data_IF_084189166122
#
_entry.id   IF_084189166122
#
_cell.length_a   1.000
_cell.length_b   1.000
_cell.length_c   1.000
_cell.angle_alpha   90.00
_cell.angle_beta   90.00
_cell.angle_gamma   90.00
#
_symmetry.space_group_name_H-M   'P 1'
#
loop_
_entity.id
_entity.type
_entity.pdbx_description
1 polymer ?
#
# COMPACT_ATOMS: atom_id res chain seq x y z
N UNK A 1 5.17 11.66 9.89
CA UNK A 1 3.76 11.29 8.92
C UNK A 1 3.52 9.92 8.70
N UNK A 2 2.08 9.14 8.76
CA UNK A 2 1.99 8.08 8.82
C UNK A 2 0.54 7.85 8.15
N UNK A 3 0.60 6.47 7.90
CA UNK A 3 -0.80 5.78 7.19
C UNK A 3 -0.86 4.93 8.78
N UNK A 4 -2.18 4.77 8.90
CA UNK A 4 -2.24 3.64 10.27
C UNK A 4 -3.94 2.78 9.90
N UNK A 5 -4.10 1.56 9.79
CA UNK A 5 -4.76 0.80 9.30
C UNK A 5 -5.54 0.31 10.29
N UNK A 6 -7.15 0.02 10.85
CA UNK A 6 -7.90 -0.85 11.07
C UNK A 6 -7.89 -2.04 11.07
N UNK A 7 -8.03 -2.94 11.07
CA UNK A 7 -8.54 -4.13 10.35
C UNK A 7 -9.38 -5.04 11.11
N UNK A 8 -10.27 -5.63 10.72
CA UNK A 8 -11.46 -6.35 11.34
C UNK A 8 -11.63 -8.10 10.61
N UNK A 9 -11.15 -8.71 10.84
CA UNK A 9 -11.31 -9.80 9.59
C UNK A 9 -11.81 -11.14 10.40
N UNK A 10 -13.10 -11.35 9.58
CA UNK A 10 -14.07 -12.37 9.56
C UNK A 10 -13.90 -13.61 8.84
N UNK A 11 -13.86 -15.10 9.21
CA UNK A 11 -13.47 -15.99 8.25
C UNK A 11 -14.61 -15.93 7.19
N UNK A 12 -14.58 -16.78 6.54
CA UNK A 12 -14.83 -17.30 5.36
C UNK A 12 -16.44 -18.35 6.26
N UNK A 13 -17.72 -18.37 5.35
CA UNK A 13 -18.31 -19.37 5.55
C UNK A 13 -18.45 -20.58 4.79
N UNK A 14 -17.75 -20.35 3.59
CA UNK A 14 -17.54 -21.28 2.46
C UNK A 14 -16.30 -21.26 1.94
N UNK A 15 -15.65 -22.59 1.70
CA UNK A 15 -14.74 -22.75 0.93
C UNK A 15 -14.43 -21.67 -0.82
N UNK A 16 -15.42 -21.63 -1.09
CA UNK A 16 -16.13 -21.09 -2.70
C UNK A 16 -16.85 -19.64 -2.44
N UNK A 17 -17.13 -19.03 -1.12
CA UNK A 17 -16.99 -17.48 -0.72
C UNK A 17 -16.19 -16.64 -1.77
N UNK A 18 -16.70 -15.65 -2.32
CA UNK A 18 -15.50 -14.68 -2.65
C UNK A 18 -15.52 -13.74 -1.04
N UNK A 19 -13.86 -12.85 -1.03
CA UNK A 19 -13.55 -12.30 -0.27
C UNK A 19 -14.12 -10.89 -0.27
N UNK A 20 -15.09 -10.44 0.71
CA UNK A 20 -15.54 -9.20 0.72
C UNK A 20 -14.13 -8.20 1.21
N UNK A 21 -14.37 -6.71 0.80
CA UNK A 21 -14.06 -5.71 1.29
C UNK A 21 -14.44 -4.29 1.65
N UNK A 22 -14.30 -3.70 3.03
CA UNK A 22 -14.88 -2.70 3.32
C UNK A 22 -14.50 -1.90 3.90
N UNK A 23 -13.73 -0.85 3.01
CA UNK A 23 -12.72 0.17 3.32
C UNK A 23 -13.83 2.04 3.90
N UNK A 24 -13.25 2.11 5.37
CA UNK A 24 -13.42 3.22 5.49
C UNK A 24 -12.17 4.44 5.57
N UNK A 25 -12.60 5.74 5.81
CA UNK A 25 -11.49 6.42 6.51
C UNK A 25 -11.98 7.68 6.90
N UNK A 26 -11.19 8.09 7.79
CA UNK A 26 -11.69 8.88 9.30
C UNK A 26 -11.46 10.26 9.09
N UNK A 27 -11.14 10.63 7.45
CA UNK A 27 -11.25 12.17 6.88
C UNK A 27 -12.27 12.17 5.94
N UNK A 28 -13.72 12.53 6.43
CA UNK A 28 -14.88 12.58 5.65
C UNK A 28 -14.96 12.55 3.93
N UNK A 29 -13.87 13.34 3.39
CA UNK A 29 -13.94 13.64 1.86
C UNK A 29 -13.67 12.23 1.11
N UNK A 30 -13.18 11.44 2.16
CA UNK A 30 -12.99 10.04 1.11
C UNK A 30 -13.91 9.12 1.70
N UNK A 31 -14.83 8.88 0.39
CA UNK A 31 -15.99 7.56 0.68
C UNK A 31 -15.61 6.42 0.73
N UNK A 32 -16.40 6.04 1.81
CA UNK A 32 -16.73 4.56 2.18
C UNK A 32 -17.09 3.43 0.57
N UNK A 33 -16.09 2.74 0.59
CA UNK A 33 -15.92 2.15 -0.48
C UNK A 33 -16.37 0.26 -0.37
N UNK A 34 -16.72 -0.85 -1.08
CA UNK A 34 -16.89 -1.61 -1.01
C UNK A 34 -17.01 -2.63 -2.21
N UNK A 35 -15.99 -3.54 -2.43
CA UNK A 35 -15.79 -4.62 -3.06
C UNK A 35 -15.31 -6.30 -2.76
N UNK A 36 -15.53 -6.75 -3.71
CA UNK A 36 -15.48 -8.37 -3.40
C UNK A 36 -14.57 -8.86 -4.50
N UNK A 37 -13.67 -10.25 -4.50
CA UNK A 37 -13.13 -10.81 -5.32
C UNK A 37 -12.86 -12.04 -5.02
N UNK A 38 -13.03 -12.77 -6.16
CA UNK A 38 -13.08 -14.31 -6.28
C UNK A 38 -11.62 -14.76 -6.12
N UNK A 39 -10.44 -14.59 -4.56
CA UNK A 39 -9.28 -15.28 -5.27
C UNK A 39 -8.87 -16.61 -5.67
N UNK A 40 -9.79 -17.32 -6.47
CA UNK A 40 -9.73 -18.75 -6.98
C UNK A 40 -9.59 -18.49 -8.20
N UNK A 41 -10.72 -17.53 -9.12
CA UNK A 41 -10.72 -17.27 -10.28
C UNK A 41 -9.54 -16.16 -11.11
N UNK A 42 -8.66 -15.53 -10.09
CA UNK A 42 -7.64 -14.35 -10.46
C UNK A 42 -8.79 -13.38 -10.38
N UNK A 43 -7.79 -11.92 -10.05
CA UNK A 43 -8.33 -10.76 -9.83
C UNK A 43 -8.48 -9.82 -10.68
N UNK A 44 -9.25 -10.10 -12.15
CA UNK A 44 -9.45 -9.46 -13.20
C UNK A 44 -10.81 -8.66 -12.83
N UNK A 45 -11.60 -8.92 -11.99
CA UNK A 45 -13.07 -8.67 -11.52
C UNK A 45 -12.29 -7.73 -10.47
N UNK A 46 -11.53 -7.22 -10.17
CA UNK A 46 -10.96 -5.99 -9.26
C UNK A 46 -10.49 -4.86 -10.36
N UNK A 47 -11.94 -4.14 -10.42
CA UNK A 47 -11.89 -2.81 -11.57
C UNK A 47 -11.07 -1.83 -10.98
N UNK A 48 -10.41 -0.83 -11.14
CA UNK A 48 -9.48 0.38 -10.88
C UNK A 48 -10.76 1.69 -11.18
N UNK A 49 -11.28 2.16 -10.42
CA UNK A 49 -11.81 3.26 -10.91
C UNK A 49 -11.04 4.58 -11.21
N UNK A 50 -11.30 5.59 -12.18
CA UNK A 50 -10.66 6.80 -12.33
C UNK A 50 -10.97 7.65 -12.09
N UNK A 51 -12.33 7.89 -11.77
CA UNK A 51 -13.06 8.91 -11.10
C UNK A 51 -13.69 8.35 -9.47
N UNK A 52 -14.50 9.73 -9.13
CA UNK A 52 -15.07 9.35 -7.68
C UNK A 52 -14.38 9.54 -6.77
N UNK A 53 -15.03 10.08 -5.61
CA UNK A 53 -14.82 10.66 -4.13
C UNK A 53 -13.99 8.94 -3.05
N UNK A 54 -14.61 7.86 -4.02
CA UNK A 54 -14.08 6.09 -3.58
C UNK A 54 -13.02 6.36 -4.61
N UNK A 55 -12.15 6.59 -5.20
CA UNK A 55 -10.81 6.23 -5.76
C UNK A 55 -9.80 6.30 -5.06
N UNK A 56 -9.26 6.71 -3.71
CA UNK A 56 -8.43 6.27 -2.94
C UNK A 56 -8.30 5.23 -2.99
N UNK A 57 -9.25 4.12 -3.10
CA UNK A 57 -9.36 2.92 -2.79
C UNK A 57 -8.61 1.66 -3.90
N UNK A 58 -8.30 2.64 -5.00
CA UNK A 58 -7.37 1.83 -5.83
C UNK A 58 -6.15 1.59 -5.09
N UNK A 59 -5.10 2.19 -4.23
CA UNK A 59 -4.05 1.76 -3.68
C UNK A 59 -4.46 0.65 -2.72
N UNK A 60 -5.67 0.32 -2.30
CA UNK A 60 -5.75 -1.08 -1.53
C UNK A 60 -5.93 -2.12 -2.77
N UNK A 61 -6.48 -2.22 -3.55
CA UNK A 61 -7.38 -2.93 -4.65
C UNK A 61 -5.89 -3.26 -5.65
N UNK A 62 -4.63 -2.27 -6.13
CA UNK A 62 -3.86 -3.09 -6.44
C UNK A 62 -3.02 -3.43 -5.81
N UNK A 63 -2.73 -3.37 -4.40
CA UNK A 63 -2.08 -4.14 -2.87
C UNK A 63 -2.42 -5.48 -3.56
N UNK A 64 -3.63 -5.70 -3.38
CA UNK A 64 -4.54 -7.19 -3.40
C UNK A 64 -4.27 -7.55 -4.98
N UNK A 65 -4.15 -6.86 -5.62
CA UNK A 65 -3.87 -7.32 -7.02
C UNK A 65 -2.51 -7.43 -7.49
N UNK A 66 -1.61 -7.24 -6.46
CA UNK A 66 -0.16 -7.78 -6.73
C UNK A 66 -0.06 -8.93 -5.75
N UNK A 67 -0.44 -8.61 -4.49
CA UNK A 67 0.00 -10.08 -3.75
C UNK A 67 -0.86 -11.16 -4.07
N UNK A 68 -1.52 -11.38 -4.81
CA UNK A 68 -2.59 -12.49 -5.30
C UNK A 68 -1.36 -13.28 -5.55
N UNK A 69 -0.56 -13.39 -6.72
CA UNK A 69 -0.05 -14.32 -7.17
C UNK A 69 1.22 -14.78 -5.87
N UNK A 70 1.46 -14.48 -5.02
CA UNK A 70 2.43 -14.81 -3.71
C UNK A 70 1.40 -15.31 -2.78
N UNK A 71 0.25 -15.25 -2.75
CA UNK A 71 -0.32 -16.19 -1.80
C UNK A 71 -0.53 -17.65 -2.06
N UNK A 72 0.12 -18.27 -1.63
CA UNK A 72 -0.37 -19.91 -1.74
C UNK A 72 -1.67 -20.41 -2.25
N UNK A 73 -2.12 -21.69 -2.87
CA UNK A 73 -3.33 -22.00 -2.64
C UNK A 73 -3.85 -22.77 -1.96
N UNK A 74 -3.12 -23.01 -0.84
CA UNK A 74 -3.27 -23.42 0.24
C UNK A 74 -3.45 -22.76 1.37
N UNK A 75 -3.54 -21.49 1.30
CA UNK A 75 -4.08 -20.24 2.22
C UNK A 75 -5.69 -19.99 1.68
N UNK A 76 -5.40 -19.81 0.74
CA UNK A 76 -6.63 -19.28 -0.63
C UNK A 76 -7.42 -20.20 -0.54
N UNK A 77 -7.37 -21.61 0.06
CA UNK A 77 -8.58 -22.23 0.00
C UNK A 77 -8.85 -23.20 1.92
N UNK A 78 -8.12 -22.18 2.57
CA UNK A 78 -8.08 -22.89 3.60
C UNK A 78 -8.96 -22.41 4.11
N UNK A 79 -10.32 -23.26 5.04
CA UNK A 79 -11.26 -23.07 5.98
C UNK A 79 -11.73 -21.99 6.79
N UNK A 80 -10.41 -21.12 7.42
CA UNK A 80 -10.35 -20.12 8.07
C UNK A 80 -9.80 -19.25 7.63
N UNK A 81 -9.73 -18.96 6.07
CA UNK A 81 -9.41 -17.71 5.36
C UNK A 81 -10.40 -16.58 5.45
N UNK A 82 -10.13 -15.25 5.10
CA UNK A 82 -10.97 -14.50 5.64
C UNK A 82 -11.89 -14.23 4.39
N UNK A 83 -13.31 -14.35 4.62
CA UNK A 83 -14.44 -13.60 4.01
C UNK A 83 -15.24 -12.45 3.80
N UNK A 84 -14.47 -11.50 4.92
CA UNK A 84 -14.68 -10.64 5.45
C UNK A 84 -13.33 -9.89 5.83
N UNK A 85 -13.05 -8.40 4.89
CA UNK A 85 -11.73 -7.60 5.83
C UNK A 85 -12.41 -6.30 5.82
N UNK A 86 -12.61 -6.09 7.26
CA UNK A 86 -13.07 -4.52 7.10
C UNK A 86 -12.10 -3.59 7.20
N UNK A 87 -11.55 -2.59 7.15
CA UNK A 87 -10.40 -1.51 6.71
C UNK A 87 -11.14 -0.07 7.52
N UNK A 88 -10.75 0.11 8.55
CA UNK A 88 -10.51 1.44 8.83
C UNK A 88 -8.87 2.52 8.72
N UNK A 89 -8.83 3.14 7.21
CA UNK A 89 -7.53 3.99 7.72
C UNK A 89 -8.01 5.71 8.11
N UNK A 90 -6.78 5.57 8.62
CA UNK A 90 -6.61 6.60 9.25
C UNK A 90 -5.21 7.38 9.05
N UNK A 91 -4.43 8.86 8.79
CA UNK A 91 -3.29 8.99 8.57
C UNK A 91 -3.13 10.37 8.55
N UNK A 92 -1.71 10.98 9.14
CA UNK A 92 -1.43 12.21 9.07
C UNK A 92 -0.38 12.70 7.65
N UNK A 93 0.00 11.39 6.60
CA UNK A 93 0.26 12.39 5.62
C UNK A 93 -0.94 13.03 4.82
N UNK A 94 -0.73 14.39 4.29
CA UNK A 94 -1.99 15.22 3.50
C UNK A 94 -1.79 14.42 2.21
N UNK A 95 -2.86 14.17 1.71
CA UNK A 95 -2.86 13.33 0.21
C UNK A 95 -2.87 14.59 -0.68
N UNK A 96 -2.18 14.01 -1.74
CA UNK A 96 -1.97 14.96 -3.28
C UNK A 96 -0.39 15.97 -2.82
N UNK A 97 0.39 15.95 -1.67
CA UNK A 97 1.07 16.91 -1.15
C UNK A 97 2.51 16.70 -1.99
N UNK A 98 2.41 15.81 -2.60
CA UNK A 98 4.12 15.19 -2.97
C UNK A 98 4.83 14.24 -1.76
N UNK A 99 4.50 14.14 -0.73
CA UNK A 99 4.85 13.33 0.52
C UNK A 99 4.46 11.65 0.19
N UNK A 100 4.42 11.55 -0.61
CA UNK A 100 4.22 9.80 -0.74
C UNK A 100 2.99 8.82 -0.02
N UNK A 101 2.01 9.79 -0.20
CA UNK A 101 0.71 9.19 0.39
C UNK A 101 0.16 8.34 -0.34
N UNK A 102 0.16 7.74 -1.85
CA UNK A 102 -0.41 6.64 -2.78
C UNK A 102 1.18 5.19 -2.07
N UNK A 103 2.28 5.68 -1.98
CA UNK A 103 3.17 4.66 -1.59
C UNK A 103 2.81 4.01 -0.05
N UNK A 104 2.70 5.15 0.71
CA UNK A 104 2.20 4.78 1.88
C UNK A 104 1.21 3.87 2.07
N UNK A 105 0.05 4.36 1.24
CA UNK A 105 -0.83 3.58 1.54
C UNK A 105 -1.11 2.37 0.91
N UNK A 106 -0.30 2.09 -0.32
CA UNK A 106 -0.37 0.92 -0.96
C UNK A 106 0.91 -0.07 -0.14
N UNK A 107 1.65 0.50 0.35
CA UNK A 107 2.57 -0.72 1.77
C UNK A 107 1.31 -0.82 3.13
N UNK A 108 1.16 -0.04 3.07
CA UNK A 108 0.29 -0.35 4.03
C UNK A 108 -0.66 -1.83 4.14
N UNK A 109 -1.42 -1.43 2.88
CA UNK A 109 -2.52 -2.16 2.26
C UNK A 109 -2.16 -3.79 1.75
N UNK A 110 -0.62 -3.64 1.45
CA UNK A 110 0.01 -4.96 1.71
C UNK A 110 0.44 -6.07 2.50
N UNK A 111 0.59 -4.82 3.56
CA UNK A 111 1.10 -5.47 5.22
C UNK A 111 -0.63 -5.93 5.62
N UNK A 112 -1.82 -5.36 5.49
CA UNK A 112 -3.00 -5.95 5.40
C UNK A 112 -3.34 -6.77 5.25
N UNK A 113 -3.44 -6.97 3.65
CA UNK A 113 -3.13 -8.03 3.30
C UNK A 113 -2.61 -9.45 3.45
N UNK A 114 -1.25 -9.10 3.69
CA UNK A 114 -0.86 -10.29 4.23
C UNK A 114 -1.13 -10.98 5.70
N UNK A 115 -1.42 -9.92 6.70
CA UNK A 115 -1.67 -10.29 8.01
C UNK A 115 -3.21 -10.95 7.91
N UNK A 116 -3.97 -10.28 7.00
CA UNK A 116 -5.43 -10.85 6.87
C UNK A 116 -5.61 -12.03 6.54
N UNK A 117 -4.22 -12.73 5.65
CA UNK A 117 -4.06 -14.06 4.82
C UNK A 117 -3.46 -14.66 5.76
N UNK A 118 -2.54 -14.51 7.03
CA UNK A 118 -1.91 -14.70 7.77
C UNK A 118 -0.33 -15.48 6.93
N UNK A 119 -0.29 -14.44 5.94
CA UNK A 119 0.41 -14.78 5.03
C UNK A 119 2.08 -13.55 4.78
N UNK A 120 2.28 -12.89 6.41
CA UNK A 120 3.12 -12.14 6.67
C UNK A 120 4.78 -12.24 6.30
N UNK A 121 4.86 -13.80 6.73
CA UNK A 121 6.08 -14.60 6.28
C UNK A 121 6.17 -15.27 5.29
N UNK A 122 5.74 -14.78 4.46
CA UNK A 122 5.72 -15.77 3.19
C UNK A 122 6.52 -14.99 2.25
N UNK A 123 6.41 -13.21 2.26
CA UNK A 123 7.93 -13.10 1.71
C UNK A 123 8.26 -12.01 2.18
N UNK A 124 9.42 -11.76 1.56
CA UNK A 124 10.46 -11.40 1.85
C UNK A 124 10.21 -9.45 2.27
N UNK A 125 11.20 -8.64 2.74
CA UNK A 125 10.49 -7.38 2.83
C UNK A 125 10.58 -6.79 1.11
N UNK A 126 11.88 -7.34 0.91
CA UNK A 126 12.31 -6.66 -0.15
C UNK A 126 11.49 -7.50 -1.40
N UNK A 127 10.79 -8.42 -1.64
CA UNK A 127 9.80 -8.47 -2.31
C UNK A 127 8.42 -7.80 -1.87
N UNK A 128 7.83 -7.96 -0.71
CA UNK A 128 6.83 -6.87 -0.19
C UNK A 128 7.19 -5.17 -1.22
N UNK A 129 8.38 -5.05 -0.98
CA UNK A 129 8.52 -3.66 -1.66
C UNK A 129 8.85 -3.36 -3.22
N UNK A 130 8.97 -4.61 -4.14
CA UNK A 130 8.97 -4.78 -5.29
C UNK A 130 7.68 -5.49 -6.31
N UNK A 131 6.80 -5.78 -4.99
CA UNK A 131 4.95 -5.95 -5.32
C UNK A 131 4.10 -4.39 -5.60
N UNK A 132 4.72 -3.93 -3.90
CA UNK A 132 4.15 -2.25 -3.86
C UNK A 132 4.40 -2.11 -4.95
N UNK A 133 5.89 -1.46 -5.44
CA UNK A 133 6.07 -0.46 -6.54
C UNK A 133 5.61 -0.76 -7.89
N UNK A 134 5.37 -2.26 -8.31
CA UNK A 134 4.54 -2.81 -9.72
C UNK A 134 3.25 -2.46 -9.28
N UNK A 135 2.73 -3.16 -8.20
CA UNK A 135 1.46 -2.57 -8.07
C UNK A 135 0.90 -1.54 -8.20
N UNK A 136 1.60 0.13 -7.76
CA UNK A 136 0.99 1.50 -8.10
C UNK A 136 0.98 1.49 -9.10
N UNK A 137 1.97 0.89 -10.32
CA UNK A 137 1.91 1.09 -11.92
C UNK A 137 0.92 0.79 -12.04
N UNK A 138 -0.18 0.16 -11.76
CA UNK A 138 -1.23 -0.47 -11.88
C UNK A 138 -2.38 0.39 -12.46
N UNK A 139 -1.93 1.52 -11.25
CA UNK A 139 -2.98 2.63 -11.01
C UNK A 139 -2.56 4.35 -11.90
N UNK A 140 -1.53 3.68 -12.44
CA UNK A 140 -0.79 4.76 -13.59
C UNK A 140 -0.31 5.75 -12.95
N UNK A 141 0.43 5.28 -11.88
CA UNK A 141 1.62 6.18 -11.41
C UNK A 141 3.41 5.34 -11.74
N UNK A 142 3.95 6.13 -12.86
CA UNK A 142 4.96 5.14 -12.89
C UNK A 142 6.12 5.88 -12.19
N UNK A 143 5.85 5.63 -10.87
CA UNK A 143 6.99 5.60 -9.78
C UNK A 143 8.58 4.75 -10.20
N UNK A 144 9.33 5.58 -9.80
CA UNK A 144 10.76 4.85 -9.19
C UNK A 144 10.95 3.93 -8.51
N UNK A 145 9.86 3.67 -7.16
CA UNK A 145 9.83 2.71 -6.58
C UNK A 145 10.74 3.39 -4.81
N UNK A 146 11.21 4.38 -4.83
CA UNK A 146 12.19 5.11 -3.66
C UNK A 146 10.83 5.26 -2.93
N UNK A 147 10.32 5.29 -2.86
CA UNK A 147 9.05 5.94 -1.68
C UNK A 147 8.57 4.29 -0.68
N UNK A 148 8.53 3.32 -1.70
CA UNK A 148 8.37 2.58 -1.28
C UNK A 148 9.39 1.31 -0.49
N UNK A 149 10.20 1.57 -1.49
CA UNK A 149 11.48 1.41 -0.75
C UNK A 149 11.84 1.99 0.88
N UNK A 150 11.72 3.32 1.07
CA UNK A 150 11.38 4.06 1.78
C UNK A 150 11.10 3.69 2.84
N UNK A 151 9.30 3.65 2.88
CA UNK A 151 8.36 3.11 3.66
C UNK A 151 8.61 1.73 4.30
N UNK A 152 9.09 0.50 3.78
CA UNK A 152 9.33 -1.05 3.89
C UNK A 152 10.61 -1.08 4.73
N UNK A 153 11.81 -0.45 4.49
CA UNK A 153 12.99 -0.01 5.11
C UNK A 153 13.72 0.89 5.77
N UNK A 154 12.86 1.80 6.15
CA UNK A 154 13.15 2.73 7.21
C UNK A 154 13.30 1.89 8.33
N UNK A 155 14.34 3.03 8.78
CA UNK A 155 14.63 2.91 9.99
C UNK A 155 14.71 4.14 10.84
N UNK A 156 14.51 3.83 12.52
CA UNK A 156 15.02 4.90 12.96
C UNK A 156 15.94 5.90 12.96
N UNK A 157 16.57 7.12 12.99
CA UNK A 157 17.79 7.85 13.41
C UNK A 157 18.68 7.37 12.39
N UNK A 158 17.92 6.90 10.96
CA UNK A 158 18.88 6.36 9.68
C UNK A 158 18.61 7.09 8.74
N UNK A 159 18.98 7.68 7.47
CA UNK A 159 18.85 7.67 6.15
C UNK A 159 18.94 5.83 5.37
N UNK A 160 18.25 5.39 4.45
CA UNK A 160 18.59 4.98 3.37
C UNK A 160 19.21 4.77 2.06
N UNK A 161 20.61 4.25 1.70
CA UNK A 161 21.13 4.56 0.90
C UNK A 161 20.06 3.12 -0.10
N UNK A 162 19.79 3.55 -1.70
CA UNK A 162 18.93 2.66 -1.83
C UNK A 162 19.34 2.11 -3.14
N UNK A 163 19.18 1.11 -3.72
CA UNK A 163 19.85 0.60 -5.16
C UNK A 163 18.39 -0.09 -5.71
N UNK A 164 18.90 -0.21 -7.36
CA UNK A 164 17.32 -1.03 -7.50
C UNK A 164 18.12 -2.07 -8.72
N UNK A 165 19.43 -1.44 -9.09
CA UNK A 165 19.95 -2.78 -10.35
C UNK A 165 21.33 -2.68 -9.36
N UNK A 166 21.80 -4.27 -9.46
CA UNK A 166 21.27 -5.13 -10.16
C UNK A 166 19.68 -5.70 -9.49
N UNK A 167 19.85 -5.86 -7.91
CA UNK A 167 18.71 -5.83 -7.00
C UNK A 167 18.31 -5.00 -6.72
N UNK A 168 16.58 -4.59 -6.11
CA UNK A 168 16.47 -3.72 -4.76
C UNK A 168 17.48 -3.98 -3.50
N UNK A 169 18.06 -3.15 -3.32
CA UNK A 169 18.81 -3.25 -1.69
C UNK A 169 18.68 -1.69 -1.23
N UNK A 170 18.38 -1.75 0.24
CA UNK A 170 17.93 -0.13 1.40
C UNK A 170 19.24 -0.69 2.06
N UNK A 171 20.29 0.02 2.38
CA UNK A 171 21.09 0.14 3.46
C UNK A 171 20.94 1.19 4.30
N UNK A 172 20.78 0.68 5.49
CA UNK A 172 20.27 1.97 6.38
C UNK A 172 22.10 2.53 6.62
N UNK A 173 21.82 4.09 7.06
CA UNK A 173 23.53 4.54 7.50
C UNK A 173 23.11 5.43 8.17
N UNK A 174 23.88 5.52 9.28
CA UNK A 174 23.26 6.04 10.89
C UNK A 174 23.37 7.67 10.13
N UNK A 175 22.28 8.47 11.49
CA UNK A 175 22.78 9.75 11.20
C UNK A 175 23.46 10.14 12.13
N UNK A 176 24.07 11.61 11.34
CA UNK A 176 25.36 12.06 12.75
C UNK A 176 24.60 12.39 13.10
N UNK A 177 25.48 12.16 14.89
CA UNK A 177 24.59 12.73 16.01
C UNK A 177 25.47 14.61 15.88
N UNK A 178 24.20 15.09 16.31
CA UNK A 178 24.14 15.77 16.14
C UNK A 178 24.05 17.31 17.31
N UNK A 179 24.32 18.27 17.94
CA UNK A 179 24.05 19.07 19.10
C UNK A 179 24.02 20.41 18.94
N UNK A 180 22.80 20.83 18.46
CA UNK A 180 21.65 20.48 18.89
C UNK A 180 21.05 19.61 17.72
N UNK A 181 20.24 18.55 17.91
CA UNK A 181 19.71 17.39 16.95
C UNK A 181 19.22 18.45 15.65
N UNK A 182 19.27 17.38 14.87
CA UNK A 182 18.92 17.83 13.39
C UNK A 182 17.26 17.90 13.79
N UNK A 183 16.65 19.06 12.91
CA UNK A 183 15.22 18.96 12.63
C UNK A 183 14.45 19.15 11.16
N UNK A 184 13.63 18.54 11.17
CA UNK A 184 13.19 18.39 9.85
C UNK A 184 12.01 18.93 9.44
N UNK A 185 12.63 20.13 8.32
CA UNK A 185 10.77 21.16 8.64
C UNK A 185 10.13 20.97 7.25
N UNK A 186 8.93 20.68 7.03
CA UNK A 186 8.35 20.03 5.87
C UNK A 186 6.88 21.23 5.70
N UNK A 187 7.56 22.23 4.54
CA UNK A 187 6.66 23.30 3.88
C UNK A 187 5.83 22.99 3.06
N UNK A 188 4.93 22.80 3.31
CA UNK A 188 3.33 22.61 1.72
C UNK A 188 3.00 23.84 1.57
N UNK A 189 3.30 23.98 0.33
CA UNK A 189 2.97 25.31 -0.30
C UNK A 189 1.35 24.81 -0.86
N UNK A 190 0.62 23.89 -0.63
CA UNK A 190 -0.70 23.50 -1.34
C UNK A 190 -1.29 23.81 -2.27
N UNK A 191 -0.26 23.40 -2.99
CA UNK A 191 -0.36 22.90 -4.48
C UNK A 191 -0.95 21.68 -5.10
N UNK A 192 -1.84 21.43 -5.21
CA UNK A 192 -1.81 19.85 -5.65
C UNK A 192 -1.44 19.45 -6.69
N UNK A 193 -0.62 18.05 -6.29
CA UNK A 193 0.16 17.42 -7.11
C UNK A 193 -0.78 16.46 -7.50
N UNK A 194 -0.55 16.67 -8.70
CA UNK A 194 -1.33 15.05 -9.63
C UNK A 194 -0.37 14.66 -10.62
N UNK A 195 0.32 13.74 -9.91
CA UNK A 195 1.24 13.13 -10.49
C UNK A 195 1.11 11.96 -12.21
N UNK A 196 -0.67 11.92 -12.42
CA UNK A 196 -0.81 11.19 -13.25
C UNK A 196 -1.09 12.16 -14.52
N UNK A 197 -1.55 13.82 -14.38
CA UNK A 197 -1.60 14.84 -15.12
C UNK A 197 0.55 15.33 -15.17
N UNK A 198 0.99 14.82 -14.21
CA UNK A 198 1.89 16.00 -14.59
C UNK A 198 3.21 14.88 -14.87
N UNK A 199 3.17 13.39 -14.31
CA UNK A 199 4.19 12.68 -14.23
C UNK A 199 5.07 12.77 -16.00
N UNK A 200 3.45 12.28 -16.89
CA UNK A 200 4.14 11.79 -18.24
C UNK A 200 4.96 13.18 -19.21
N UNK A 201 4.69 14.38 -18.61
CA UNK A 201 5.20 16.20 -19.04
C UNK A 201 6.75 16.11 -18.39
N UNK A 202 7.11 15.67 -16.82
CA UNK A 202 8.03 16.01 -16.16
C UNK A 202 8.99 15.01 -15.70
N UNK A 203 8.59 13.84 -16.04
CA UNK A 203 9.30 12.81 -15.11
C UNK A 203 9.54 11.69 -16.19
#
# INVERSE_FOLDING_TARGET
MDILMFVKVTPATSPDSKVQFILSNTTPRFEKATFETDFKAGLDDVDLKHDGGDRWVNYFKVAVKGLHPHLPSKILSANNRPGLIEVLVDGTIPPESSLSSSAAMTCCSSIVVLEAFGAREIISRREMAEVAIESERLVGVNSGGMDQAASIFGHRDHALRISFFPELKAQPIPMPKADPNYTLVIANTLIVSDKKVTGPIHY
#
